data_IF_688348326053
#
_entry.id   IF_688348326053
#
_cell.length_a   1.000
_cell.length_b   1.000
_cell.length_c   1.000
_cell.angle_alpha   90.00
_cell.angle_beta   90.00
_cell.angle_gamma   90.00
#
_symmetry.space_group_name_H-M   'P 1'
#
loop_
_entity.id
_entity.type
_entity.pdbx_description
1 polymer ?
#
# COMPACT_ATOMS: atom_id res chain seq x y z
N UNK A 1 10.75 4.84 -1.37
CA UNK A 1 9.42 5.30 -0.34
C UNK A 1 9.80 4.18 0.54
N UNK A 2 10.49 3.56 0.70
CA UNK A 2 9.69 2.47 1.95
C UNK A 2 11.35 2.69 2.76
N UNK A 3 11.24 3.07 4.09
CA UNK A 3 12.79 2.98 4.94
C UNK A 3 13.49 1.88 4.66
N UNK A 4 14.59 1.92 4.73
CA UNK A 4 15.42 0.66 4.67
C UNK A 4 15.28 -0.33 5.98
N UNK A 5 15.12 -0.31 6.94
CA UNK A 5 14.96 -1.31 7.87
C UNK A 5 13.43 -1.77 7.90
N UNK A 6 12.38 -0.94 7.33
CA UNK A 6 10.94 -1.49 6.83
C UNK A 6 11.03 -2.37 5.94
N UNK A 7 11.72 -2.12 4.91
CA UNK A 7 11.83 -3.39 3.57
C UNK A 7 12.61 -4.27 3.91
N UNK A 8 14.05 -4.29 4.60
CA UNK A 8 14.57 -5.20 5.13
C UNK A 8 13.84 -6.16 5.90
N UNK A 9 13.09 -5.75 6.93
CA UNK A 9 12.14 -6.45 7.91
C UNK A 9 11.38 -7.62 6.88
N UNK A 10 10.52 -6.42 5.88
CA UNK A 10 9.30 -7.33 4.88
C UNK A 10 9.88 -8.26 4.33
N UNK A 11 11.28 -7.81 4.01
CA UNK A 11 11.86 -9.21 3.21
C UNK A 11 12.24 -10.05 3.50
N UNK A 12 12.36 -10.44 4.83
CA UNK A 12 12.94 -11.22 5.62
C UNK A 12 11.85 -12.18 6.84
N UNK A 13 11.16 -12.69 6.51
CA UNK A 13 9.31 -12.87 6.85
C UNK A 13 10.02 -13.81 8.75
N UNK A 14 9.92 -13.89 9.40
CA UNK A 14 10.37 -15.16 10.52
C UNK A 14 9.20 -16.89 9.67
N UNK A 15 10.44 -17.42 10.72
CA UNK A 15 10.35 -18.85 9.53
C UNK A 15 9.30 -19.42 9.45
N UNK A 16 8.30 -19.36 10.99
CA UNK A 16 6.81 -19.30 11.72
C UNK A 16 5.51 -18.96 10.15
N UNK A 17 5.91 -18.20 9.50
CA UNK A 17 4.74 -17.82 8.64
C UNK A 17 5.51 -18.19 7.13
N UNK A 18 6.95 -18.20 6.72
CA UNK A 18 7.13 -19.32 5.83
C UNK A 18 6.98 -20.47 5.62
N UNK A 19 6.97 -21.10 6.60
CA UNK A 19 6.63 -22.45 6.63
C UNK A 19 4.95 -23.32 7.03
N UNK A 20 4.00 -22.11 6.97
CA UNK A 20 2.66 -22.51 6.02
C UNK A 20 2.10 -22.69 5.61
N UNK A 21 2.05 -23.78 5.06
CA UNK A 21 1.63 -24.48 3.89
C UNK A 21 0.36 -23.33 3.93
N UNK A 22 0.16 -23.18 2.41
CA UNK A 22 -0.60 -22.56 1.89
C UNK A 22 -2.02 -22.93 2.15
N UNK A 23 -3.39 -22.54 2.86
CA UNK A 23 -4.16 -23.58 3.46
C UNK A 23 -4.15 -24.01 4.52
N UNK A 24 -3.69 -23.95 5.62
CA UNK A 24 -3.39 -24.51 6.80
C UNK A 24 -3.76 -23.52 8.11
N UNK A 25 -3.09 -22.14 7.83
CA UNK A 25 -3.89 -21.23 8.07
C UNK A 25 -5.71 -21.03 9.41
N UNK A 26 -6.03 -21.90 8.86
CA UNK A 26 -7.77 -21.64 9.08
C UNK A 26 -7.62 -22.64 10.25
N UNK A 27 -6.91 -23.44 10.48
CA UNK A 27 -7.18 -24.64 11.89
C UNK A 27 -6.60 -24.62 12.70
N UNK A 28 -5.01 -23.51 12.61
CA UNK A 28 -3.90 -23.39 14.13
C UNK A 28 -4.32 -22.25 14.79
N UNK A 29 -4.92 -21.98 14.53
CA UNK A 29 -5.39 -20.54 15.86
C UNK A 29 -5.21 -20.70 16.93
N UNK A 30 -5.68 -21.88 17.65
CA UNK A 30 -6.12 -21.84 19.31
C UNK A 30 -5.42 -21.74 20.21
N UNK A 31 -4.10 -22.52 19.98
CA UNK A 31 -3.05 -22.94 21.17
C UNK A 31 -1.59 -22.18 21.05
N UNK A 32 -1.53 -21.70 20.08
CA UNK A 32 -0.13 -21.15 19.84
C UNK A 32 0.19 -19.58 20.24
N UNK A 33 -1.36 -18.92 19.75
CA UNK A 33 -1.51 -17.08 19.47
C UNK A 33 -0.85 -16.76 20.78
N UNK A 34 -1.69 -17.12 21.93
CA UNK A 34 -1.30 -16.27 23.19
C UNK A 34 0.04 -16.26 23.65
N UNK A 35 1.17 -17.38 23.53
CA UNK A 35 2.21 -16.91 23.67
C UNK A 35 3.26 -16.39 22.95
N UNK A 36 2.76 -15.75 20.97
CA UNK A 36 3.36 -15.15 20.71
C UNK A 36 3.07 -13.82 20.40
N UNK A 37 2.03 -13.03 21.08
CA UNK A 37 1.05 -11.96 20.97
C UNK A 37 2.21 -11.61 22.03
N UNK A 38 2.68 -12.04 22.89
CA UNK A 38 3.59 -11.50 24.08
C UNK A 38 4.79 -10.93 23.76
N UNK A 39 5.56 -11.64 22.62
CA UNK A 39 6.51 -11.19 21.84
C UNK A 39 6.49 -10.36 20.43
N UNK A 40 4.88 -10.41 20.61
CA UNK A 40 4.74 -9.61 18.86
C UNK A 40 4.93 -7.92 19.37
N UNK A 41 5.29 -7.27 20.03
CA UNK A 41 5.71 -5.29 19.82
C UNK A 41 6.87 -5.49 19.90
N UNK A 42 8.12 -6.45 20.10
CA UNK A 42 9.16 -6.25 19.61
C UNK A 42 9.45 -7.56 18.17
N UNK A 43 8.81 -7.78 17.35
CA UNK A 43 8.57 -8.28 16.07
C UNK A 43 8.92 -6.97 14.91
N UNK A 44 10.24 -6.77 14.58
CA UNK A 44 10.31 -5.84 13.11
C UNK A 44 9.32 -6.29 12.00
N UNK A 45 9.58 -7.30 12.06
CA UNK A 45 8.63 -7.45 10.45
C UNK A 45 6.86 -7.32 10.55
N UNK A 46 6.57 -7.54 12.17
CA UNK A 46 5.29 -7.09 12.45
C UNK A 46 5.20 -5.45 12.58
N UNK A 47 6.00 -4.81 13.07
CA UNK A 47 6.19 -3.21 12.98
C UNK A 47 5.97 -2.91 11.81
N UNK A 48 6.64 -3.57 10.38
CA UNK A 48 7.03 -3.06 9.28
C UNK A 48 5.44 -3.73 8.49
N UNK A 49 4.74 -4.29 8.87
CA UNK A 49 3.55 -4.10 8.34
C UNK A 49 2.49 -3.31 8.54
N UNK A 50 2.39 -2.36 9.47
CA UNK A 50 1.93 -1.24 10.42
C UNK A 50 2.72 0.16 10.06
N UNK A 51 3.79 0.18 9.19
CA UNK A 51 4.62 1.12 9.13
C UNK A 51 3.92 2.71 8.32
N UNK A 52 3.51 3.61 9.31
CA UNK A 52 3.38 4.74 8.61
C UNK A 52 4.84 5.77 8.73
N UNK A 53 5.86 5.07 9.04
CA UNK A 53 7.20 5.95 9.22
C UNK A 53 7.71 6.03 7.56
N UNK A 54 8.14 7.32 6.99
CA UNK A 54 8.98 8.00 5.82
C UNK A 54 9.56 8.20 5.49
N UNK A 55 10.43 8.02 3.89
CA UNK A 55 11.48 8.49 3.66
C UNK A 55 11.61 10.32 3.39
N UNK A 56 12.11 10.78 4.35
CA UNK A 56 11.72 12.60 4.53
C UNK A 56 12.65 13.21 3.43
N UNK A 57 13.15 12.74 2.57
CA UNK A 57 13.74 13.39 1.65
C UNK A 57 12.85 12.73 0.22
N UNK A 58 11.62 12.63 0.23
CA UNK A 58 10.52 12.17 -0.46
C UNK A 58 9.75 13.68 -0.87
N UNK A 59 9.71 13.97 0.60
CA UNK A 59 8.71 15.22 0.56
C UNK A 59 8.69 16.24 -0.52
N UNK A 60 7.58 16.91 -1.15
CA UNK A 60 7.68 17.99 -1.80
C UNK A 60 8.77 16.96 -3.69
N UNK A 61 9.43 15.77 -3.36
CA UNK A 61 9.85 15.37 -4.95
C UNK A 61 8.68 15.09 -5.85
N UNK A 62 9.21 15.43 -7.52
CA UNK A 62 8.23 15.06 -8.41
C UNK A 62 9.00 13.61 -8.79
N UNK A 63 8.19 12.48 -8.75
CA UNK A 63 8.70 11.63 -9.18
C UNK A 63 7.54 10.79 -10.29
N UNK A 64 7.82 9.89 -10.97
CA UNK A 64 7.38 8.63 -11.38
C UNK A 64 7.52 7.07 -10.88
N UNK A 65 6.00 7.03 -10.76
CA UNK A 65 6.01 5.42 -9.94
C UNK A 65 4.66 4.53 -10.79
N UNK A 66 5.16 3.29 -10.62
CA UNK A 66 4.18 2.55 -11.38
C UNK A 66 3.04 2.18 -10.17
N UNK A 67 1.68 1.77 -10.17
CA UNK A 67 0.87 0.41 -9.78
C UNK A 67 -0.40 0.53 -9.94
N UNK A 68 -1.66 -0.18 -9.24
CA UNK A 68 -2.61 -0.43 -9.18
C UNK A 68 -3.27 0.82 -8.93
N UNK A 69 -4.68 0.68 -9.00
CA UNK A 69 -5.65 1.75 -8.86
C UNK A 69 -6.64 1.40 -8.03
N UNK A 70 -6.89 1.42 -6.50
CA UNK A 70 -7.81 2.02 -6.08
C UNK A 70 -9.19 2.55 -5.84
N UNK A 71 -9.99 2.78 -6.16
CA UNK A 71 -10.64 4.00 -6.89
C UNK A 71 -11.35 4.18 -5.28
N UNK A 72 -11.07 5.75 -4.81
CA UNK A 72 -12.11 6.12 -4.00
C UNK A 72 -13.07 7.39 -3.85
N UNK A 73 -13.22 8.23 -5.04
CA UNK A 73 -14.15 9.11 -5.49
C UNK A 73 -14.28 9.29 -6.83
N UNK A 74 -15.47 9.67 -7.33
CA UNK A 74 -15.55 9.47 -8.56
C UNK A 74 -16.55 11.00 -8.92
N UNK A 75 -16.30 11.43 -10.05
CA UNK A 75 -17.01 12.17 -10.50
C UNK A 75 -18.68 11.88 -10.65
N UNK A 76 -19.61 13.01 -11.47
CA UNK A 76 -20.87 12.40 -11.68
C UNK A 76 -20.64 11.36 -13.00
N UNK A 77 -19.44 11.85 -14.02
CA UNK A 77 -19.38 11.04 -15.32
C UNK A 77 -18.73 9.89 -14.88
N UNK A 78 -18.66 9.21 -13.76
CA UNK A 78 -18.05 8.53 -13.29
C UNK A 78 -16.47 8.15 -13.41
N UNK A 79 -15.79 9.38 -14.09
CA UNK A 79 -13.96 9.31 -13.61
C UNK A 79 -13.69 9.46 -12.00
N UNK A 80 -12.74 8.52 -12.34
CA UNK A 80 -11.83 8.66 -11.13
C UNK A 80 -11.45 9.89 -10.72
N UNK A 81 -11.16 10.89 -9.43
CA UNK A 81 -10.56 11.66 -9.22
C UNK A 81 -9.77 11.74 -7.70
N UNK A 82 -10.13 10.60 -6.75
CA UNK A 82 -9.41 9.68 -5.72
C UNK A 82 -9.47 9.06 -5.76
N UNK A 83 -8.24 8.25 -5.74
CA UNK A 83 -7.80 6.77 -5.41
C UNK A 83 -6.61 6.20 -4.42
N UNK A 84 -6.48 5.37 -3.98
CA UNK A 84 -5.06 4.87 -3.79
C UNK A 84 -3.90 3.88 -5.13
N UNK A 85 -3.09 4.54 -4.72
CA UNK A 85 -2.01 4.06 -5.91
C UNK A 85 -1.11 2.80 -4.61
N UNK A 86 -1.23 1.60 -5.06
CA UNK A 86 -1.03 0.41 -4.11
C UNK A 86 -0.01 -0.66 -5.05
N UNK A 87 1.45 -1.39 -4.54
CA UNK A 87 2.01 -1.84 -5.34
C UNK A 87 1.84 -3.32 -5.56
N UNK A 88 0.18 -3.89 -5.69
CA UNK A 88 -0.34 -5.37 -5.85
C UNK A 88 -1.74 -5.44 -6.61
N UNK A 89 -1.94 -6.00 -7.18
CA UNK A 89 -3.32 -6.02 -7.60
C UNK A 89 -4.58 -6.80 -6.49
N UNK A 90 -5.24 -6.41 -6.41
CA UNK A 90 -6.53 -7.22 -5.46
C UNK A 90 -6.52 -6.41 -3.75
N UNK A 91 -5.55 -5.61 -3.80
CA UNK A 91 -5.17 -4.98 -2.22
C UNK A 91 -6.10 -4.04 -1.91
N UNK A 92 -6.66 -3.96 -0.47
CA UNK A 92 -7.89 -3.54 0.14
C UNK A 92 -9.37 -4.33 -0.31
N UNK A 93 -9.59 -5.20 -1.37
CA UNK A 93 -10.44 -5.89 -1.88
C UNK A 93 -10.68 -7.17 -1.45
N UNK A 94 -9.48 -8.26 -1.64
CA UNK A 94 -9.21 -9.32 -1.71
C UNK A 94 -8.32 -9.74 -0.84
N UNK A 95 -6.64 -8.96 -0.85
CA UNK A 95 -6.12 -9.08 0.78
C UNK A 95 -5.73 -7.88 1.30
N UNK A 96 -5.22 -8.18 2.39
CA UNK A 96 -4.80 -7.10 3.83
C UNK A 96 -4.19 -5.82 2.47
N UNK A 97 -4.46 -5.00 3.52
CA UNK A 97 -4.12 -3.46 2.82
C UNK A 97 -2.69 -3.16 2.58
N UNK A 98 -1.81 -3.20 1.93
CA UNK A 98 -0.39 -3.00 2.29
C UNK A 98 0.34 -1.98 3.19
N UNK A 99 1.20 -2.00 3.88
CA UNK A 99 1.74 -1.17 4.97
C UNK A 99 1.63 0.42 4.63
N UNK A 100 1.29 1.29 5.48
CA UNK A 100 0.53 2.42 5.18
C UNK A 100 1.58 3.21 4.46
N UNK A 101 2.80 3.26 5.00
CA UNK A 101 4.30 3.60 3.95
C UNK A 101 4.39 2.76 2.40
N UNK A 102 3.49 2.20 1.87
CA UNK A 102 3.26 1.55 0.78
C UNK A 102 1.96 2.14 -0.25
N UNK A 103 1.31 2.85 0.59
CA UNK A 103 0.46 3.36 0.25
C UNK A 103 0.58 4.60 -0.31
N UNK A 104 -0.03 5.50 -1.98
CA UNK A 104 -0.07 6.93 -1.91
C UNK A 104 -1.68 7.05 -2.33
N UNK A 105 -1.78 7.92 -1.33
CA UNK A 105 -3.47 8.92 -1.83
C UNK A 105 -3.43 9.58 -3.03
N UNK A 106 -3.95 9.39 -3.61
CA UNK A 106 -3.75 10.08 -5.30
C UNK A 106 -4.61 11.03 -5.22
N UNK A 107 -4.49 12.87 -5.43
CA UNK A 107 -5.93 13.08 -5.97
C UNK A 107 -5.84 13.51 -7.81
N UNK A 108 -6.58 13.57 -8.73
CA UNK A 108 -6.88 14.04 -9.72
C UNK A 108 -8.09 14.71 -9.97
N UNK A 109 -8.20 15.84 -9.88
CA UNK A 109 -9.66 16.48 -9.84
C UNK A 109 -10.15 16.48 -11.14
N UNK A 110 -9.16 16.33 -12.30
CA UNK A 110 -9.25 16.57 -13.85
C UNK A 110 -10.53 15.13 -14.17
N UNK A 111 -10.30 13.82 -13.13
CA UNK A 111 -10.90 12.62 -13.38
C UNK A 111 -9.73 12.13 -14.72
N UNK A 112 -9.61 10.53 -13.80
CA UNK A 112 -9.14 9.57 -14.76
C UNK A 112 -10.44 8.60 -15.26
N UNK A 113 -10.66 8.51 -16.23
CA UNK A 113 -10.82 7.00 -17.09
C UNK A 113 -10.07 6.12 -17.62
N UNK A 114 -10.45 5.00 -16.45
CA UNK A 114 -8.97 4.04 -16.62
C UNK A 114 -9.57 2.93 -16.73
N UNK A 115 -9.88 1.78 -18.44
CA UNK A 115 -10.17 0.89 -18.60
C UNK A 115 -10.31 -0.38 -17.93
N UNK A 116 -9.04 -0.66 -17.79
CA UNK A 116 -8.49 -1.86 -17.23
C UNK A 116 -7.89 -1.97 -16.16
N UNK A 117 -8.63 -1.78 -14.85
CA UNK A 117 -8.27 -1.75 -13.25
C UNK A 117 -6.95 -2.83 -12.60
N UNK A 118 -7.32 -3.74 -13.16
CA UNK A 118 -6.53 -4.97 -13.65
C UNK A 118 -5.30 -4.48 -13.71
N UNK A 119 -4.94 -3.88 -14.83
CA UNK A 119 -3.61 -3.38 -15.34
C UNK A 119 -3.10 -2.03 -14.28
N UNK A 120 -1.50 -2.44 -13.77
CA UNK A 120 -0.97 -1.22 -13.29
C UNK A 120 -0.38 0.29 -14.04
N UNK A 121 -0.78 1.14 -13.91
CA UNK A 121 -0.48 2.74 -14.38
C UNK A 121 0.86 3.14 -13.76
N UNK A 122 1.53 3.81 -14.96
CA UNK A 122 2.57 5.00 -14.46
C UNK A 122 2.12 6.35 -14.19
N UNK A 123 2.04 6.93 -13.26
CA UNK A 123 1.79 8.32 -12.39
C UNK A 123 3.05 9.33 -12.18
N UNK A 124 2.72 10.21 -12.77
CA UNK A 124 3.73 11.19 -12.18
C UNK A 124 3.30 12.41 -11.37
N UNK A 125 3.74 13.17 -10.24
CA UNK A 125 3.37 14.01 -9.90
C UNK A 125 4.53 14.59 -8.66
N UNK A 126 3.81 15.50 -7.81
CA UNK A 126 4.69 15.84 -6.41
C UNK A 126 3.79 15.28 -5.27
N UNK A 127 5.11 14.02 -5.04
CA UNK A 127 4.74 13.37 -3.68
C UNK A 127 5.01 14.35 -2.19
N UNK A 128 4.27 14.22 -1.28
CA UNK A 128 4.38 14.40 0.09
C UNK A 128 3.91 13.31 0.97
N UNK A 129 5.13 14.03 2.04
CA UNK A 129 4.98 13.00 3.48
C UNK A 129 3.54 13.35 4.19
N UNK A 130 2.14 12.59 4.06
CA UNK A 130 1.66 12.55 5.06
C UNK A 130 0.68 11.35 5.38
N UNK A 131 0.24 11.69 6.44
CA UNK A 131 -0.82 10.44 7.15
C UNK A 131 -2.00 10.89 6.38
N UNK A 132 -2.71 10.24 5.87
CA UNK A 132 -4.65 10.63 5.71
C UNK A 132 -5.22 8.54 5.80
N UNK A 133 -6.23 8.91 6.66
CA UNK A 133 -6.90 7.70 6.70
C UNK A 133 -8.11 7.76 6.40
N UNK A 134 -8.77 6.46 5.61
CA UNK A 134 -10.31 6.92 5.40
C UNK A 134 -10.60 5.24 6.38
N UNK A 135 -11.89 4.87 5.64
CA UNK A 135 -12.12 3.41 6.07
C UNK A 135 -11.86 2.02 5.02
N UNK A 136 -10.99 2.26 3.99
CA UNK A 136 -10.49 1.65 3.23
C UNK A 136 -8.99 1.22 3.82
N UNK A 137 -8.02 2.80 4.04
CA UNK A 137 -7.07 2.62 4.34
C UNK A 137 -5.91 3.61 4.76
N UNK A 138 -5.19 3.11 5.80
CA UNK A 138 -4.13 4.44 6.05
C UNK A 138 -2.89 4.59 5.18
N UNK A 139 -2.65 5.25 4.69
CA UNK A 139 -1.43 6.13 3.35
C UNK A 139 -0.71 7.06 4.05
N UNK A 140 0.32 6.52 4.12
CA UNK A 140 1.60 7.55 4.92
C UNK A 140 2.30 8.84 3.46
N UNK A 141 1.92 8.75 2.18
CA UNK A 141 1.82 9.39 1.36
C UNK A 141 0.46 9.74 0.28
N UNK A 142 0.81 11.30 -0.08
CA UNK A 142 -0.01 12.05 -0.63
C UNK A 142 -0.14 12.73 -2.05
N UNK A 143 0.09 12.14 -3.03
CA UNK A 143 -0.05 12.71 -4.31
C UNK A 143 -0.69 13.40 -5.22
N UNK A 144 -0.76 14.95 -5.34
CA UNK A 144 -1.28 16.06 -6.67
C UNK A 144 -0.34 15.31 -7.92
N UNK A 145 -1.53 14.49 -8.64
CA UNK A 145 -1.17 13.52 -9.96
C UNK A 145 -1.25 14.89 -10.99
N UNK A 146 -0.06 14.87 -11.37
CA UNK A 146 0.29 15.82 -13.00
C UNK A 146 -0.22 14.44 -14.15
N UNK A 147 0.15 13.89 -14.17
CA UNK A 147 -0.42 12.76 -15.90
C UNK A 147 -0.26 11.17 -15.34
N UNK A 148 -0.85 10.70 -16.55
CA UNK A 148 -0.60 9.12 -15.82
C UNK A 148 -0.77 8.42 -17.53
N UNK A 149 0.28 7.65 -17.47
CA UNK A 149 0.15 6.48 -18.70
C UNK A 149 0.43 5.00 -18.45
N UNK A 150 -0.09 4.49 -19.30
CA UNK A 150 -0.65 3.30 -19.38
C UNK A 150 0.95 1.93 -19.46
N UNK A 151 0.71 0.93 -18.24
CA UNK A 151 2.08 0.72 -17.84
C UNK A 151 2.43 -0.60 -18.96
N UNK A 152 3.63 -0.26 -19.45
CA UNK A 152 4.74 -0.73 -20.28
C UNK A 152 6.16 -1.40 -19.73
N UNK A 153 6.56 -2.53 -20.36
CA UNK A 153 7.61 -3.44 -19.72
C UNK A 153 8.69 -2.32 -20.12
#
# INVERSE_FOLDING_TARGET
>A
MIPKDDLEALLSPPQAITDIKDGAWEDQINNQLLNSLATASDDRYQQALVSTRVVAEMDGKAIRIPGFVVPLEYTDGQAITQFFLVPYFGACIHVPPPPPNQIILVNYPQGMTFKDIDDPLWISGVVKTSIQENDLATAAYVMDMAQFEAYTE
#
